data_IF_936930539213
#
_entry.id   IF_936930539213
#
_cell.length_a   1.000
_cell.length_b   1.000
_cell.length_c   1.000
_cell.angle_alpha   90.00
_cell.angle_beta   90.00
_cell.angle_gamma   90.00
#
_symmetry.space_group_name_H-M   'P 1'
#
loop_
_entity.id
_entity.type
_entity.pdbx_description
1 polymer ?
#
# COMPACT_ATOMS: atom_id res chain seq x y z
N UNK A 1 21.07 20.70 16.14
CA UNK A 1 19.75 20.67 14.94
C UNK A 1 19.03 20.30 15.36
N UNK A 2 17.90 20.93 15.11
CA UNK A 2 16.37 20.99 15.66
C UNK A 2 15.40 20.30 14.53
N UNK A 3 15.45 18.79 14.81
CA UNK A 3 14.72 17.53 13.75
C UNK A 3 13.37 17.94 13.90
N UNK A 4 12.45 18.66 14.68
CA UNK A 4 11.23 18.97 14.68
C UNK A 4 10.83 19.61 13.40
N UNK A 5 11.73 20.91 13.45
CA UNK A 5 11.51 21.84 12.59
C UNK A 5 12.18 21.63 11.31
N UNK A 6 13.29 20.99 10.85
CA UNK A 6 13.75 20.58 9.66
C UNK A 6 12.89 19.44 8.91
N UNK A 7 12.62 18.35 10.08
CA UNK A 7 11.36 17.54 9.50
C UNK A 7 10.32 17.95 8.57
N UNK A 8 10.14 18.95 9.57
CA UNK A 8 8.50 19.32 8.86
C UNK A 8 8.63 20.27 7.33
N UNK A 9 9.83 20.81 7.54
CA UNK A 9 10.65 21.74 6.01
C UNK A 9 11.00 21.18 4.99
N UNK A 10 11.51 19.54 5.41
CA UNK A 10 11.88 18.65 4.52
C UNK A 10 10.77 17.97 4.12
N UNK A 11 9.80 17.59 5.07
CA UNK A 11 8.48 17.15 4.32
C UNK A 11 7.55 18.10 3.44
N UNK A 12 7.42 19.25 3.51
CA UNK A 12 7.05 20.30 2.65
C UNK A 12 7.71 20.40 1.43
N UNK A 13 9.16 20.18 1.52
CA UNK A 13 9.85 20.32 0.34
C UNK A 13 9.70 18.78 -0.83
N UNK A 14 9.74 17.77 -0.11
CA UNK A 14 9.59 16.67 -0.85
C UNK A 14 8.12 16.11 -0.89
N UNK A 15 7.13 16.78 -0.75
CA UNK A 15 5.87 17.00 -0.85
C UNK A 15 5.16 14.94 -0.36
N UNK A 16 5.41 14.48 0.06
CA UNK A 16 5.01 13.25 0.11
C UNK A 16 7.01 11.93 -0.01
N UNK A 17 7.10 11.37 0.31
CA UNK A 17 8.24 10.00 0.39
C UNK A 17 8.44 9.40 -0.71
N UNK A 18 7.26 8.89 -1.45
CA UNK A 18 6.92 8.14 -1.97
C UNK A 18 6.70 8.13 -3.32
N UNK A 19 7.00 7.69 -4.20
CA UNK A 19 6.56 7.97 -5.81
C UNK A 19 6.39 6.47 -6.76
N UNK A 20 5.20 6.68 -7.12
CA UNK A 20 4.83 5.90 -8.23
C UNK A 20 5.55 5.96 -9.15
N UNK A 21 6.23 5.01 -10.18
CA UNK A 21 7.13 4.74 -11.33
C UNK A 21 6.43 4.23 -12.27
N UNK A 22 6.46 4.23 -13.67
CA UNK A 22 6.05 3.35 -14.68
C UNK A 22 7.43 2.15 -15.29
N UNK A 23 7.06 1.25 -14.82
CA UNK A 23 8.68 0.13 -15.43
C UNK A 23 8.49 -0.08 -16.60
N UNK A 24 7.47 -0.06 -17.48
CA UNK A 24 7.77 -0.02 -18.89
C UNK A 24 7.43 1.03 -19.75
N UNK A 25 8.15 1.76 -21.20
CA UNK A 25 7.94 2.65 -21.75
C UNK A 25 6.85 2.71 -22.27
N UNK A 26 6.47 3.97 -22.87
CA UNK A 26 5.03 4.01 -24.01
C UNK A 26 5.13 5.05 -24.39
N UNK A 27 6.49 5.21 -25.31
CA UNK A 27 6.52 5.89 -26.05
C UNK A 27 6.34 5.87 -27.78
N UNK A 28 6.00 4.47 -27.77
CA UNK A 28 5.24 4.39 -29.26
C UNK A 28 3.69 3.95 -29.38
N UNK A 29 3.69 3.95 -30.45
CA UNK A 29 2.31 3.26 -30.42
C UNK A 29 1.87 1.91 -30.08
N UNK A 30 3.26 0.87 -31.02
CA UNK A 30 3.40 0.04 -30.17
C UNK A 30 3.51 -0.32 -28.59
N UNK A 31 4.19 0.27 -27.52
CA UNK A 31 4.63 -0.06 -26.46
C UNK A 31 3.47 0.55 -26.07
N UNK A 32 3.02 1.29 -26.16
CA UNK A 32 1.65 1.38 -25.87
C UNK A 32 0.05 0.11 -26.14
N UNK A 33 0.22 -0.62 -27.13
CA UNK A 33 -0.57 -1.20 -27.62
C UNK A 33 -0.44 -2.72 -26.51
N UNK A 34 1.41 -3.40 -26.69
CA UNK A 34 1.78 -4.23 -25.65
C UNK A 34 1.22 -3.49 -24.57
N UNK A 35 1.48 -2.56 -23.32
CA UNK A 35 1.44 -2.24 -22.19
C UNK A 35 -0.29 -1.87 -22.38
N UNK A 36 -0.96 -1.53 -22.67
CA UNK A 36 -2.46 -1.53 -22.66
C UNK A 36 -3.65 -2.05 -23.76
N UNK A 37 -4.39 -1.40 -24.56
CA UNK A 37 -4.97 -1.98 -25.07
C UNK A 37 -4.52 -1.85 -27.15
N UNK A 38 -4.20 -3.40 -27.93
CA UNK A 38 -5.15 -4.73 -27.25
C UNK A 38 -4.34 -5.45 -26.30
N UNK A 39 -3.35 -5.77 -26.23
CA UNK A 39 -2.02 -6.60 -26.20
C UNK A 39 -2.26 -6.99 -24.56
N UNK A 40 -3.01 -5.89 -23.51
CA UNK A 40 -3.47 -6.50 -22.12
C UNK A 40 -4.54 -7.29 -21.88
N UNK A 41 -5.66 -7.34 -22.70
CA UNK A 41 -6.09 -8.88 -22.90
C UNK A 41 -5.71 -10.00 -22.28
N UNK A 42 -4.56 -10.40 -23.24
CA UNK A 42 -3.55 -11.83 -22.88
C UNK A 42 -3.50 -12.39 -21.34
N UNK A 43 -2.45 -11.19 -20.78
CA UNK A 43 -2.47 -11.65 -19.33
C UNK A 43 -3.45 -11.42 -18.61
N UNK A 44 -4.77 -10.99 -18.94
CA UNK A 44 -6.22 -10.47 -17.94
C UNK A 44 -6.77 -11.75 -18.02
N UNK A 45 -6.54 -12.77 -19.49
CA UNK A 45 -7.41 -14.13 -19.44
C UNK A 45 -6.40 -15.22 -19.19
N UNK A 46 -5.41 -15.02 -19.13
CA UNK A 46 -4.23 -15.94 -18.32
C UNK A 46 -4.66 -15.99 -16.33
N UNK A 47 -4.48 -14.86 -16.06
CA UNK A 47 -4.71 -14.45 -14.77
C UNK A 47 -6.76 -14.84 -14.24
N UNK A 48 -7.56 -14.71 -15.38
CA UNK A 48 -8.68 -15.08 -15.04
C UNK A 48 -8.81 -16.85 -15.20
N UNK A 49 -7.43 -17.48 -16.07
CA UNK A 49 -8.02 -19.27 -15.30
C UNK A 49 -7.48 -19.70 -14.67
N UNK A 50 -6.07 -19.11 -14.35
CA UNK A 50 -5.22 -18.98 -13.01
C UNK A 50 -5.10 -17.65 -12.15
N UNK A 51 -6.04 -17.28 -11.26
CA UNK A 51 -5.59 -16.24 -10.28
C UNK A 51 -4.28 -16.14 -9.98
N UNK A 52 -3.75 -17.41 -9.52
CA UNK A 52 -2.21 -17.58 -8.84
C UNK A 52 -1.22 -16.49 -9.80
N UNK A 53 -1.62 -16.63 -11.27
CA UNK A 53 -0.71 -16.04 -11.96
C UNK A 53 -0.54 -14.11 -11.99
N UNK A 54 -1.81 -13.84 -11.42
CA UNK A 54 -1.70 -12.44 -10.73
C UNK A 54 -0.36 -12.06 -10.30
N UNK A 55 0.19 -13.27 -9.65
CA UNK A 55 1.87 -12.83 -9.18
C UNK A 55 2.88 -12.68 -9.83
N UNK A 56 2.77 -13.45 -10.77
CA UNK A 56 3.73 -13.75 -12.14
C UNK A 56 3.56 -12.44 -13.28
N UNK A 57 2.42 -11.79 -13.46
CA UNK A 57 1.35 -11.03 -14.31
C UNK A 57 1.93 -9.59 -13.94
N UNK A 58 1.65 -9.51 -12.64
CA UNK A 58 1.44 -8.00 -12.16
C UNK A 58 2.43 -7.28 -10.97
N UNK A 59 2.34 -6.17 -10.64
CA UNK A 59 3.12 -6.08 -9.34
C UNK A 59 2.78 -6.42 -7.99
N UNK A 60 1.62 -7.26 -7.85
CA UNK A 60 1.37 -7.85 -6.80
C UNK A 60 2.43 -8.56 -6.30
N UNK A 61 2.85 -9.07 -7.06
CA UNK A 61 4.21 -10.50 -6.36
C UNK A 61 5.36 -9.76 -5.48
N UNK A 62 5.45 -8.14 -5.39
CA UNK A 62 6.08 -7.29 -4.45
C UNK A 62 5.64 -6.22 -4.11
N UNK A 63 4.19 -6.30 -3.96
CA UNK A 63 3.46 -4.96 -3.38
C UNK A 63 3.16 -5.15 -2.04
N UNK A 64 3.26 -4.80 -1.26
CA UNK A 64 2.28 -4.36 0.09
C UNK A 64 1.67 -3.42 0.85
N UNK A 65 0.96 -3.37 1.48
CA UNK A 65 0.27 -2.37 1.50
C UNK A 65 0.16 -2.30 3.27
N UNK A 66 0.79 -1.13 3.69
CA UNK A 66 0.61 -0.52 4.74
C UNK A 66 -0.42 0.03 5.24
N UNK A 67 -0.93 -0.67 6.48
CA UNK A 67 -2.62 -0.06 6.58
C UNK A 67 -3.06 0.29 8.13
N UNK A 68 -3.36 1.44 8.46
CA UNK A 68 -3.59 2.07 9.86
C UNK A 68 -5.01 2.74 9.64
N UNK A 69 -5.36 2.61 10.84
CA UNK A 69 -6.51 3.29 11.07
C UNK A 69 -6.23 4.88 11.93
N UNK A 70 -4.97 4.75 12.21
CA UNK A 70 -4.48 6.10 12.61
C UNK A 70 -4.60 6.24 14.37
N UNK A 71 -5.07 5.12 15.12
CA UNK A 71 -5.69 5.36 16.74
C UNK A 71 -4.57 4.80 17.12
N UNK A 72 -3.50 4.31 16.78
CA UNK A 72 -1.71 4.11 17.86
C UNK A 72 -1.10 5.75 17.35
N UNK A 73 -1.35 6.24 16.58
CA UNK A 73 -0.30 7.39 15.86
C UNK A 73 -0.13 8.36 17.07
N UNK A 74 0.75 8.74 17.83
CA UNK A 74 0.69 10.15 18.80
C UNK A 74 -0.56 9.95 19.58
N UNK A 75 -0.63 9.14 19.79
CA UNK A 75 -2.35 9.02 20.64
C UNK A 75 -3.34 8.92 19.76
N UNK A 76 -4.08 9.20 18.79
CA UNK A 76 -4.86 9.15 18.59
C UNK A 76 -5.54 10.17 17.91
N UNK A 77 -4.80 10.49 16.21
CA UNK A 77 -4.64 11.86 15.43
C UNK A 77 -5.39 11.90 14.26
N UNK A 78 -6.10 10.55 14.69
CA UNK A 78 -6.87 10.12 12.85
C UNK A 78 -6.01 9.75 11.35
N UNK A 79 -6.43 9.14 10.74
CA UNK A 79 -5.82 8.24 9.61
C UNK A 79 -5.04 9.18 8.61
N UNK A 80 -5.71 10.62 8.20
CA UNK A 80 -4.85 11.22 7.83
C UNK A 80 -3.22 11.73 7.80
N UNK A 81 -3.69 11.92 9.66
CA UNK A 81 -2.56 12.87 10.18
C UNK A 81 -1.27 11.60 10.49
N UNK A 82 -1.86 10.19 10.12
CA UNK A 82 -1.10 9.26 10.54
C UNK A 82 -0.52 8.82 9.10
N UNK A 83 -0.36 9.21 8.10
CA UNK A 83 -0.02 9.18 6.53
C UNK A 83 1.31 9.66 6.42
N UNK A 84 2.48 10.27 6.77
CA UNK A 84 3.51 10.54 7.34
C UNK A 84 4.53 9.68 7.84
N UNK A 85 3.62 8.45 8.79
CA UNK A 85 4.04 7.45 9.57
C UNK A 85 4.58 6.39 8.48
N UNK A 86 3.25 6.40 7.90
CA UNK A 86 2.86 4.85 7.11
C UNK A 86 3.29 5.10 5.72
N UNK A 87 3.95 6.37 5.38
CA UNK A 87 4.72 6.69 4.24
C UNK A 87 6.17 6.16 4.91
N UNK A 88 6.62 6.58 5.83
CA UNK A 88 7.82 6.53 6.66
C UNK A 88 7.93 4.53 6.65
N UNK A 89 6.84 4.31 6.94
CA UNK A 89 7.32 2.84 6.76
C UNK A 89 7.73 2.18 5.68
N UNK A 90 6.48 2.31 4.69
CA UNK A 90 7.05 2.39 3.28
C UNK A 90 8.25 2.48 2.65
N UNK A 91 9.37 3.90 2.97
CA UNK A 91 10.43 3.88 2.95
C UNK A 91 11.35 2.46 3.26
N UNK A 92 11.63 2.31 4.39
CA UNK A 92 12.11 0.79 5.40
C UNK A 92 11.80 -0.43 4.57
N UNK A 93 10.31 -0.29 4.27
CA UNK A 93 10.24 -1.99 3.13
C UNK A 93 11.28 -1.41 2.17
N UNK A 94 11.06 -0.97 1.28
CA UNK A 94 11.38 -0.55 0.22
C UNK A 94 13.00 -0.28 0.54
N UNK A 95 13.77 0.16 1.31
CA UNK A 95 15.56 0.60 1.62
C UNK A 95 15.66 -0.85 1.92
N UNK A 96 15.39 -1.79 3.04
CA UNK A 96 15.79 -2.61 3.97
C UNK A 96 15.28 -4.15 3.37
N UNK A 97 14.32 -4.31 2.46
CA UNK A 97 13.56 -5.62 1.85
C UNK A 97 13.80 -5.56 0.25
N UNK A 98 13.73 -4.24 -0.23
CA UNK A 98 13.31 -4.43 -1.82
C UNK A 98 12.21 -4.51 -2.05
N UNK A 99 10.93 -4.32 -1.33
CA UNK A 99 9.77 -4.34 -1.54
C UNK A 99 8.87 -3.04 -1.05
N UNK A 100 8.17 -3.06 -2.52
CA UNK A 100 7.40 -1.80 -2.93
C UNK A 100 6.00 -1.67 -1.83
N UNK A 101 5.91 -0.68 -1.38
CA UNK A 101 4.96 -0.28 -0.33
C UNK A 101 4.05 0.81 -0.28
N UNK A 102 2.74 0.60 -0.34
CA UNK A 102 2.02 2.08 -0.46
C UNK A 102 1.12 1.97 1.09
N UNK A 103 0.53 3.13 1.45
CA UNK A 103 -0.09 3.60 3.10
C UNK A 103 -1.47 3.39 2.55
N UNK A 104 -2.29 3.13 3.35
CA UNK A 104 -3.35 3.37 3.16
C UNK A 104 -4.10 3.84 4.67
N UNK A 105 -4.63 4.98 4.84
CA UNK A 105 -5.33 5.55 6.33
C UNK A 105 -7.04 5.08 5.77
N UNK A 106 -7.42 3.94 6.82
CA UNK A 106 -8.71 3.82 6.77
C UNK A 106 -9.12 4.61 7.74
N UNK A 107 -10.50 4.74 7.43
CA UNK A 107 -11.41 6.07 8.47
C UNK A 107 -12.42 5.45 9.17
N UNK A 108 -12.07 4.70 10.14
CA UNK A 108 -12.91 3.79 10.96
C UNK A 108 -12.38 3.42 12.16
N UNK A 109 -12.93 3.11 13.08
CA UNK A 109 -12.38 2.53 14.27
C UNK A 109 -13.65 1.18 14.81
N UNK A 110 -14.40 0.85 14.13
CA UNK A 110 -14.97 -0.02 14.11
C UNK A 110 -14.41 -1.58 13.57
N UNK A 111 -13.91 -2.47 14.20
CA UNK A 111 -12.96 -3.99 13.88
C UNK A 111 -13.96 -4.55 12.33
N UNK A 112 -15.33 -4.46 12.29
CA UNK A 112 -15.97 -5.48 10.84
C UNK A 112 -15.51 -4.60 9.68
N UNK A 113 -15.59 -3.09 10.18
CA UNK A 113 -15.78 -2.53 9.08
C UNK A 113 -14.39 -2.44 8.44
N UNK A 114 -13.43 -2.13 9.19
CA UNK A 114 -12.03 -2.31 9.08
C UNK A 114 -11.27 -3.53 8.41
N UNK A 115 -12.06 -4.79 8.91
CA UNK A 115 -11.34 -5.98 8.35
C UNK A 115 -12.28 -6.26 7.26
N UNK A 116 -13.44 -6.04 6.69
CA UNK A 116 -14.34 -5.54 5.25
C UNK A 116 -13.21 -4.90 4.37
N UNK A 117 -13.20 -4.10 4.94
CA UNK A 117 -12.45 -2.65 3.65
C UNK A 117 -10.94 -3.36 3.32
N UNK A 118 -9.99 -4.18 4.01
CA UNK A 118 -8.67 -4.70 4.17
C UNK A 118 -9.13 -5.78 3.05
N UNK A 119 -10.12 -6.48 3.42
CA UNK A 119 -10.43 -7.59 2.88
C UNK A 119 -10.83 -7.38 1.48
N UNK A 120 -11.67 -6.41 0.91
CA UNK A 120 -12.04 -6.22 -0.60
C UNK A 120 -10.98 -5.47 -1.53
N UNK A 121 -10.00 -4.94 -0.50
CA UNK A 121 -8.42 -4.60 -1.60
C UNK A 121 -6.95 -5.47 -1.67
N UNK A 122 -7.47 -6.52 -0.79
CA UNK A 122 -6.39 -7.81 -0.42
C UNK A 122 -6.09 -7.76 -1.74
N UNK A 123 -7.11 -8.44 -2.97
CA UNK A 123 -6.56 -8.69 -3.84
C UNK A 123 -5.39 -8.03 -4.51
N UNK A 124 -5.55 -7.08 -4.53
CA UNK A 124 -4.32 -5.95 -5.01
C UNK A 124 -2.97 -6.02 -4.52
N UNK A 125 -2.47 -6.64 -3.78
CA UNK A 125 -1.65 -6.51 -2.82
C UNK A 125 -0.92 -8.21 -2.31
N UNK A 126 0.01 -8.48 -2.48
CA UNK A 126 1.04 -9.56 -2.30
C UNK A 126 1.40 -9.38 -0.72
N UNK A 127 1.06 -8.58 0.40
CA UNK A 127 1.50 -8.66 1.37
C UNK A 127 0.56 -7.67 2.18
N UNK A 128 0.14 -7.65 3.08
CA UNK A 128 -0.57 -6.64 4.25
C UNK A 128 0.21 -6.60 5.46
N UNK A 129 0.65 -5.54 5.57
CA UNK A 129 0.84 -4.92 7.23
C UNK A 129 -0.19 -3.76 7.58
N UNK A 130 0.27 -4.34 8.89
CA UNK A 130 -1.26 -3.39 9.76
C UNK A 130 0.19 -2.67 10.57
N UNK A 131 -0.11 -1.52 10.50
CA UNK A 131 0.43 -0.46 11.15
C UNK A 131 -0.39 0.88 12.30
N UNK A 132 0.26 0.89 13.48
CA UNK A 132 -0.06 1.84 14.15
C UNK A 132 -1.78 2.25 14.59
N UNK A 133 -2.10 0.76 14.72
CA UNK A 133 -3.63 0.18 15.30
C UNK A 133 -3.98 -0.08 16.79
N UNK A 134 -4.81 1.00 17.47
CA UNK A 134 -4.89 0.66 19.23
C UNK A 134 -5.16 -0.76 19.55
N UNK A 135 -4.19 -1.52 20.79
CA UNK A 135 -4.79 -2.62 21.04
C UNK A 135 -5.69 -2.27 22.20
N UNK A 136 -6.93 -3.16 22.40
CA UNK A 136 -6.82 -4.14 21.86
C UNK A 136 -7.29 -4.72 20.04
N UNK A 137 -8.37 -3.97 19.87
CA UNK A 137 -8.47 -3.91 18.21
C UNK A 137 -7.39 -4.86 17.37
N UNK A 138 -6.08 -3.97 17.23
CA UNK A 138 -5.22 -4.61 16.38
C UNK A 138 -5.00 -6.11 16.45
N UNK A 139 -5.47 -6.89 17.73
CA UNK A 139 -5.40 -8.21 17.97
C UNK A 139 -6.33 -8.92 17.36
N UNK A 140 -7.70 -8.11 17.19
CA UNK A 140 -9.10 -8.65 16.64
C UNK A 140 -8.69 -8.88 15.36
N UNK A 141 -8.26 -7.42 14.70
CA UNK A 141 -8.27 -7.12 13.45
C UNK A 141 -7.11 -8.65 12.48
N UNK A 142 -6.16 -8.78 13.31
CA UNK A 142 -5.15 -9.37 12.64
C UNK A 142 -5.78 -10.97 12.60
N UNK A 143 -6.50 -11.31 13.70
CA UNK A 143 -6.71 -12.49 13.86
C UNK A 143 -8.03 -12.78 12.48
N UNK A 144 -9.33 -12.06 12.29
CA UNK A 144 -9.81 -11.87 11.53
C UNK A 144 -9.22 -11.90 10.27
N UNK A 145 -8.76 -11.29 9.82
CA UNK A 145 -7.74 -11.25 8.29
C UNK A 145 -7.32 -12.42 8.21
N UNK A 146 -6.80 -13.09 8.95
CA UNK A 146 -5.94 -14.62 8.72
C UNK A 146 -6.54 -15.72 8.69
N UNK A 147 -8.59 -15.19 8.92
CA UNK A 147 -9.17 -16.64 8.48
C UNK A 147 -9.17 -16.31 7.08
#
# INVERSE_FOLDING_TARGET
>A
MNYAEESLRLHAEWKGKLEVVARVPVSTKEDLSLAYTPGVAQPCLEIQKDPSRSYDLTRRHNLCAVITDGSAVLGDIGPEAGMPVMEGKCVLFKAFGGVDAFPLCVRTHDVDEFVNAVALIAGSFGGINLEDISAPRCFEIERKLKE
#
